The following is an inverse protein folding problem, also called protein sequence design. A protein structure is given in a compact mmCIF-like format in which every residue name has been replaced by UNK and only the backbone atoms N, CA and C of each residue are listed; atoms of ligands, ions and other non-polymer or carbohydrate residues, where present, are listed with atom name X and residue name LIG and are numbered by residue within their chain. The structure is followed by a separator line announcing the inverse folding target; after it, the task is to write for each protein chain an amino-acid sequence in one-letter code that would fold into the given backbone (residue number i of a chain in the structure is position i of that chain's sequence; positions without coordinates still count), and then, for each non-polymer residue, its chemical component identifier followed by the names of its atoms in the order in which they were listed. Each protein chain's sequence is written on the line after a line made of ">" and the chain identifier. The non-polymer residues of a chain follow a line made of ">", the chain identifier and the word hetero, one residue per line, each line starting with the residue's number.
data_IF_897898490636
#
_entry.id   IF_897898490636
#
_cell.length_a   1.000
_cell.length_b   1.000
_cell.length_c   1.000
_cell.angle_alpha   90.00
_cell.angle_beta   90.00
_cell.angle_gamma   90.00
#
_symmetry.space_group_name_H-M   'P 1'
#
loop_
_entity.id
_entity.type
_entity.pdbx_description
1 polymer ?
#
# COMPACT_ATOMS: atom_id res chain seq x y z
N UNK A 1 13.26 -40.39 -12.56
CA UNK A 1 14.60 -40.30 -11.56
C UNK A 1 14.69 -41.52 -10.71
N UNK A 2 13.98 -41.91 -10.39
CA UNK A 2 13.55 -43.47 -9.03
C UNK A 2 13.92 -44.53 -9.72
N UNK A 3 12.84 -44.77 -11.03
CA UNK A 3 13.20 -45.67 -11.82
C UNK A 3 15.13 -46.19 -12.18
N UNK A 4 15.61 -45.14 -11.98
CA UNK A 4 17.01 -45.49 -12.51
C UNK A 4 17.65 -45.91 -11.37
N UNK A 5 17.40 -45.24 -10.35
CA UNK A 5 17.97 -45.72 -9.18
C UNK A 5 17.66 -46.72 -8.63
N UNK A 6 16.14 -47.21 -9.08
CA UNK A 6 15.77 -48.92 -8.85
C UNK A 6 16.23 -49.83 -9.88
N UNK A 7 16.97 -49.75 -10.81
CA UNK A 7 17.38 -49.76 -11.91
C UNK A 7 19.02 -50.12 -11.20
N UNK A 8 19.77 -49.41 -11.15
CA UNK A 8 21.13 -49.53 -10.74
C UNK A 8 20.82 -50.37 -8.97
N UNK A 9 20.32 -50.44 -8.37
CA UNK A 9 20.55 -51.05 -7.20
C UNK A 9 20.02 -52.59 -7.40
N UNK A 10 18.93 -52.74 -7.95
CA UNK A 10 18.96 -54.19 -8.59
C UNK A 10 20.26 -54.72 -9.55
N UNK A 11 20.89 -54.32 -10.39
CA UNK A 11 21.98 -54.47 -11.26
C UNK A 11 23.62 -54.25 -10.48
N UNK A 12 23.53 -54.09 -9.25
CA UNK A 12 24.87 -54.19 -8.20
C UNK A 12 24.39 -55.43 -7.73
N UNK A 13 22.54 -55.61 -7.34
CA UNK A 13 22.80 -56.61 -6.59
C UNK A 13 22.87 -58.17 -7.63
N UNK A 14 22.84 -57.62 -8.60
CA UNK A 14 22.91 -58.83 -9.59
C UNK A 14 24.33 -59.37 -9.87
N UNK A 15 25.43 -58.18 -9.85
CA UNK A 15 26.91 -58.18 -9.82
C UNK A 15 27.35 -59.01 -8.75
N UNK A 16 27.00 -58.13 -7.44
CA UNK A 16 27.27 -59.17 -6.15
C UNK A 16 27.18 -60.41 -6.31
N UNK A 17 25.85 -60.87 -6.34
CA UNK A 17 25.92 -62.53 -6.63
C UNK A 17 26.41 -63.00 -8.10
N UNK A 18 26.77 -62.33 -8.92
CA UNK A 18 27.70 -63.06 -9.53
C UNK A 18 29.30 -63.12 -9.19
N UNK A 19 29.46 -62.28 -8.11
CA UNK A 19 30.86 -61.99 -7.76
C UNK A 19 31.19 -63.22 -6.55
N UNK A 20 30.25 -63.31 -5.74
CA UNK A 20 29.71 -64.54 -4.47
C UNK A 20 29.87 -65.81 -5.70
N UNK A 21 29.77 -65.84 -6.60
CA UNK A 21 29.46 -67.26 -7.33
C UNK A 21 30.76 -67.51 -8.08
N UNK A 22 31.36 -66.64 -8.31
CA UNK A 22 32.71 -66.35 -8.73
C UNK A 22 34.27 -66.99 -8.27
N UNK A 23 34.12 -66.71 -6.56
CA UNK A 23 34.92 -66.57 -6.01
C UNK A 23 35.17 -67.33 -4.91
N UNK A 24 35.89 -68.68 -4.35
CA UNK A 24 36.19 -69.36 -3.31
C UNK A 24 37.04 -69.02 -2.90
N UNK A 25 37.75 -67.99 -2.62
CA UNK A 25 38.86 -67.07 -2.37
C UNK A 25 38.37 -65.34 -1.93
N UNK A 26 37.65 -65.48 -1.13
CA UNK A 26 36.98 -63.32 -0.70
C UNK A 26 36.84 -62.78 0.51
N UNK A 27 38.04 -63.33 1.24
CA UNK A 27 38.05 -62.67 2.24
C UNK A 27 38.47 -61.19 2.51
N UNK A 28 39.56 -60.93 1.53
CA UNK A 28 40.13 -59.18 1.55
C UNK A 28 39.12 -58.60 0.91
N UNK A 29 38.65 -59.24 -0.32
CA UNK A 29 37.52 -58.02 -1.42
C UNK A 29 36.51 -57.53 -0.35
N UNK A 30 35.66 -58.46 0.16
CA UNK A 30 34.35 -58.34 1.17
C UNK A 30 34.36 -57.09 1.85
N UNK A 31 35.45 -57.58 2.72
CA UNK A 31 35.72 -56.62 3.97
C UNK A 31 36.42 -55.33 3.35
N UNK A 32 37.16 -54.87 2.06
CA UNK A 32 37.79 -54.38 1.53
C UNK A 32 36.41 -53.37 0.53
N UNK A 33 35.56 -54.23 0.62
CA UNK A 33 34.06 -53.69 -0.14
C UNK A 33 33.25 -52.84 0.77
N UNK A 34 33.11 -53.50 2.06
CA UNK A 34 32.59 -52.55 2.89
C UNK A 34 32.93 -51.65 3.73
N UNK A 35 34.38 -51.74 3.90
CA UNK A 35 34.78 -50.56 4.42
C UNK A 35 34.95 -49.05 3.24
N UNK A 36 34.86 -49.76 1.89
CA UNK A 36 34.44 -48.82 0.98
C UNK A 36 33.14 -47.87 1.09
N UNK A 37 32.21 -48.99 1.45
CA UNK A 37 30.67 -48.57 1.42
C UNK A 37 30.26 -47.75 2.39
N UNK A 38 31.39 -48.29 3.76
CA UNK A 38 31.60 -47.22 4.80
C UNK A 38 31.74 -45.61 4.60
N UNK A 39 33.19 -45.83 4.01
CA UNK A 39 33.67 -44.26 3.73
C UNK A 39 32.77 -43.62 2.79
N UNK A 40 31.97 -43.62 1.78
CA UNK A 40 31.36 -43.96 0.69
C UNK A 40 30.09 -42.76 1.77
N UNK A 41 29.17 -43.84 2.81
CA UNK A 41 28.29 -43.20 3.17
C UNK A 41 28.73 -42.34 4.58
N UNK A 42 29.94 -42.44 5.28
CA UNK A 42 30.26 -41.51 6.12
C UNK A 42 30.55 -39.95 4.81
N UNK A 43 30.71 -40.53 3.96
CA UNK A 43 30.64 -38.73 2.81
C UNK A 43 29.54 -38.07 2.73
N UNK A 44 28.48 -38.91 2.18
CA UNK A 44 27.23 -38.86 2.35
C UNK A 44 26.38 -37.74 3.39
N UNK A 45 27.12 -38.61 4.49
CA UNK A 45 26.77 -37.54 5.99
C UNK A 45 27.66 -36.74 6.33
N UNK A 46 28.27 -36.40 5.36
CA UNK A 46 29.73 -34.82 5.83
C UNK A 46 28.95 -33.81 4.58
N UNK A 47 28.62 -34.85 3.48
CA UNK A 47 27.53 -33.60 2.52
C UNK A 47 26.76 -32.85 2.59
N UNK A 48 25.52 -34.25 3.74
CA UNK A 48 24.42 -33.47 4.23
C UNK A 48 24.77 -32.44 5.20
N UNK A 49 25.62 -32.60 6.08
CA UNK A 49 25.86 -32.08 7.36
C UNK A 49 26.09 -30.48 6.72
N UNK A 50 26.86 -30.33 5.64
CA UNK A 50 27.57 -29.29 5.23
C UNK A 50 26.67 -28.30 4.20
N UNK A 51 25.57 -29.06 3.80
CA UNK A 51 24.23 -28.66 2.86
C UNK A 51 23.36 -28.16 3.97
N UNK A 52 23.41 -28.64 5.40
CA UNK A 52 22.39 -27.93 6.22
C UNK A 52 22.82 -27.09 7.07
N UNK A 53 24.29 -26.91 6.96
CA UNK A 53 25.16 -25.81 7.64
C UNK A 53 24.95 -24.35 6.31
N UNK A 54 24.84 -24.69 5.02
CA UNK A 54 24.42 -24.06 3.87
C UNK A 54 23.09 -23.19 4.29
N UNK A 55 22.01 -23.81 4.76
CA UNK A 55 20.90 -23.67 4.65
C UNK A 55 20.44 -22.69 5.88
N UNK A 56 20.98 -23.58 6.77
CA UNK A 56 20.95 -22.58 8.54
C UNK A 56 21.81 -21.00 8.28
N UNK A 57 22.91 -21.01 7.30
CA UNK A 57 23.98 -19.89 7.56
C UNK A 57 23.30 -18.75 6.35
N UNK A 58 22.59 -19.47 5.52
CA UNK A 58 21.24 -18.32 4.44
C UNK A 58 20.77 -17.87 5.34
N UNK A 59 19.72 -18.77 5.77
CA UNK A 59 18.69 -18.40 6.96
C UNK A 59 18.83 -17.02 7.77
N UNK A 60 19.94 -17.31 8.57
CA UNK A 60 20.82 -16.47 9.71
C UNK A 60 21.54 -15.30 8.64
N UNK A 61 21.41 -14.98 8.01
CA UNK A 61 22.29 -14.10 7.08
C UNK A 61 21.27 -13.16 6.51
N UNK A 62 20.18 -13.51 6.76
CA UNK A 62 18.71 -12.79 6.15
C UNK A 62 17.92 -12.76 7.92
N UNK A 63 18.24 -13.35 8.55
CA UNK A 63 17.25 -13.18 10.11
C UNK A 63 18.41 -13.16 10.95
N UNK A 64 19.55 -12.59 11.08
CA UNK A 64 20.63 -12.51 12.71
C UNK A 64 19.86 -12.63 13.82
N UNK A 65 20.36 -13.50 14.48
CA UNK A 65 19.18 -14.08 15.73
C UNK A 65 20.65 -14.90 16.32
N UNK A 66 19.99 -14.76 18.10
CA UNK A 66 21.54 -15.88 18.93
C UNK A 66 20.92 -17.02 18.88
N UNK A 67 19.67 -18.01 18.25
CA UNK A 67 19.33 -19.03 17.89
C UNK A 67 20.26 -19.81 16.81
N UNK A 68 20.51 -18.99 15.73
CA UNK A 68 21.33 -19.64 14.55
C UNK A 68 22.45 -20.40 15.55
N UNK A 69 22.95 -19.75 16.63
CA UNK A 69 24.83 -20.68 17.25
C UNK A 69 23.77 -21.91 17.60
N UNK A 70 22.98 -21.89 18.01
CA UNK A 70 22.67 -22.79 18.53
C UNK A 70 21.57 -24.01 18.04
N UNK A 71 21.31 -23.54 16.62
CA UNK A 71 21.06 -24.64 15.75
C UNK A 71 21.83 -25.30 14.96
N UNK A 72 22.95 -24.46 14.57
CA UNK A 72 24.53 -24.95 14.05
C UNK A 72 24.93 -26.03 15.11
N UNK A 73 25.10 -25.54 16.45
CA UNK A 73 25.56 -26.77 17.63
C UNK A 73 24.92 -27.68 17.48
N UNK A 74 23.36 -27.79 17.42
CA UNK A 74 22.26 -28.87 17.83
C UNK A 74 22.71 -29.74 16.26
N UNK A 75 22.66 -29.62 14.85
CA UNK A 75 22.97 -30.33 13.93
C UNK A 75 24.18 -30.41 13.87
N UNK A 76 25.44 -29.99 14.34
CA UNK A 76 26.78 -31.00 14.82
C UNK A 76 26.58 -32.05 15.57
N UNK A 77 26.35 -32.02 16.50
CA UNK A 77 25.80 -32.80 18.15
C UNK A 77 25.14 -34.10 16.83
N UNK A 78 24.41 -33.98 16.01
CA UNK A 78 22.86 -34.76 15.79
C UNK A 78 23.65 -35.47 14.90
N UNK A 79 24.65 -34.87 13.89
CA UNK A 79 25.49 -35.42 12.69
C UNK A 79 26.63 -36.05 13.48
N UNK A 80 27.19 -35.68 14.32
CA UNK A 80 28.39 -36.76 15.01
C UNK A 80 27.88 -37.80 15.65
N UNK A 81 26.96 -37.73 16.39
CA UNK A 81 26.22 -39.11 16.77
C UNK A 81 25.92 -39.87 16.03
N UNK A 82 24.95 -40.08 14.72
CA UNK A 82 24.48 -40.30 13.38
C UNK A 82 25.75 -41.17 12.86
N UNK A 83 27.12 -40.14 12.68
CA UNK A 83 28.71 -40.98 12.49
C UNK A 83 28.99 -41.78 12.87
N UNK A 84 29.13 -41.65 14.05
CA UNK A 84 29.27 -42.31 15.53
C UNK A 84 28.55 -43.99 15.92
N UNK A 85 27.60 -43.34 15.57
CA UNK A 85 26.27 -45.02 16.03
C UNK A 85 26.97 -45.67 14.16
N UNK A 86 27.00 -45.27 13.17
CA UNK A 86 27.32 -45.80 11.76
C UNK A 86 28.65 -46.49 12.03
N UNK A 87 29.77 -45.63 13.00
CA UNK A 87 30.97 -46.49 12.35
C UNK A 87 30.99 -47.61 13.38
N UNK A 88 30.45 -47.47 14.71
CA UNK A 88 30.22 -48.73 15.67
C UNK A 88 29.15 -49.56 15.05
N UNK A 89 28.51 -49.76 14.30
CA UNK A 89 27.89 -50.68 13.56
C UNK A 89 28.57 -51.12 12.27
N UNK A 90 29.36 -50.33 11.51
CA UNK A 90 30.12 -51.49 10.91
C UNK A 90 31.53 -52.01 10.93
N UNK A 91 31.71 -51.29 12.35
CA UNK A 91 32.82 -52.00 12.77
C UNK A 91 32.56 -53.27 13.82
N UNK A 92 31.30 -53.28 14.11
CA UNK A 92 30.61 -54.46 14.73
C UNK A 92 30.22 -55.99 13.33
N UNK A 93 30.18 -55.09 12.66
CA UNK A 93 29.74 -55.61 11.38
C UNK A 93 30.97 -56.67 10.93
N UNK A 94 32.01 -55.70 10.69
CA UNK A 94 33.69 -55.99 10.16
C UNK A 94 34.15 -57.18 11.55
N UNK A 95 33.70 -57.04 12.75
CA UNK A 95 34.17 -58.21 13.82
C UNK A 95 33.26 -59.28 13.37
N UNK A 96 32.14 -59.55 12.99
CA UNK A 96 31.19 -60.14 12.50
C UNK A 96 31.92 -61.15 12.05
N UNK A 97 32.25 -60.37 10.67
CA UNK A 97 32.71 -60.93 8.99
C UNK A 97 34.05 -61.37 9.74
N UNK A 98 34.87 -60.80 10.76
CA UNK A 98 36.52 -61.89 10.47
C UNK A 98 36.79 -62.69 11.74
N UNK A 99 34.85 -62.88 12.48
CA UNK A 99 34.88 -64.03 13.28
C UNK A 99 34.21 -65.51 12.49
N UNK A 100 33.56 -65.00 11.38
CA UNK A 100 32.31 -65.80 10.30
C UNK A 100 33.64 -66.69 9.32
N UNK A 101 34.72 -65.92 9.29
CA UNK A 101 35.48 -66.14 8.20
C UNK A 101 36.04 -67.32 8.26
N UNK A 102 36.36 -68.05 9.55
CA UNK A 102 36.71 -69.91 9.78
C UNK A 102 35.59 -70.31 9.61
N UNK A 103 34.46 -70.21 9.40
CA UNK A 103 32.97 -70.59 9.40
C UNK A 103 32.76 -70.48 7.74
N UNK A 104 33.03 -69.47 7.04
CA UNK A 104 32.72 -69.13 5.60
C UNK A 104 33.15 -69.96 4.21
N UNK A 105 33.32 -71.01 4.77
CA UNK A 105 32.81 -72.10 3.47
C UNK A 105 31.26 -72.13 3.55
N UNK A 106 30.50 -72.14 3.88
CA UNK A 106 29.42 -72.64 4.31
C UNK A 106 28.70 -71.07 4.43
N UNK A 107 29.03 -70.04 3.74
CA UNK A 107 27.66 -68.98 3.21
C UNK A 107 26.70 -69.68 2.05
N UNK A 108 25.77 -70.37 2.47
CA UNK A 108 24.90 -70.91 1.96
C UNK A 108 24.40 -69.82 0.71
N UNK A 109 23.11 -70.67 -0.15
CA UNK A 109 22.79 -69.61 -0.93
C UNK A 109 21.60 -69.21 -0.28
N UNK A 110 21.21 -69.78 0.76
CA UNK A 110 20.23 -69.00 2.10
C UNK A 110 20.30 -67.67 2.17
N UNK A 111 21.42 -67.66 2.41
CA UNK A 111 21.90 -66.11 3.24
C UNK A 111 21.62 -64.81 1.89
N UNK A 112 22.40 -65.15 0.91
CA UNK A 112 22.02 -64.49 -0.25
C UNK A 112 20.93 -64.45 -0.72
N UNK A 113 20.23 -65.77 -0.43
CA UNK A 113 18.59 -65.22 -0.86
C UNK A 113 17.59 -64.53 -0.30
N UNK A 114 18.34 -64.73 1.25
CA UNK A 114 17.60 -63.57 2.59
C UNK A 114 17.86 -62.16 2.00
N UNK A 115 19.02 -61.87 1.59
CA UNK A 115 19.60 -60.70 1.58
C UNK A 115 18.68 -60.09 0.61
N UNK A 116 18.72 -61.10 -0.53
CA UNK A 116 17.71 -60.25 -2.03
C UNK A 116 16.12 -60.25 -1.62
N UNK A 117 15.93 -60.75 -1.07
CA UNK A 117 14.14 -60.77 -0.63
C UNK A 117 14.20 -59.56 0.12
N UNK A 118 15.34 -59.27 1.38
CA UNK A 118 14.99 -57.71 1.65
C UNK A 118 15.69 -56.81 1.23
N UNK A 119 16.31 -56.65 -0.04
CA UNK A 119 16.45 -55.67 -0.73
C UNK A 119 15.09 -55.46 -1.52
N UNK A 120 14.57 -56.35 -1.90
CA UNK A 120 13.19 -56.30 -2.91
C UNK A 120 12.16 -55.99 -1.53
N UNK A 121 12.40 -56.35 -0.34
CA UNK A 121 10.87 -56.01 0.57
C UNK A 121 11.64 -54.02 0.54
N UNK A 122 12.57 -53.14 0.94
CA UNK A 122 13.19 -52.02 0.98
C UNK A 122 12.81 -51.35 -0.39
N UNK A 123 13.02 -52.12 -1.58
CA UNK A 123 12.68 -51.48 -2.71
C UNK A 123 11.40 -51.10 -2.78
N UNK A 124 10.44 -52.15 -2.49
CA UNK A 124 8.99 -51.79 -2.51
C UNK A 124 8.42 -50.94 -1.23
N UNK A 125 8.71 -50.66 -0.18
CA UNK A 125 8.73 -49.71 0.72
C UNK A 125 8.95 -48.54 0.41
N UNK A 126 10.46 -48.59 -1.03
CA UNK A 126 10.96 -47.44 -1.38
C UNK A 126 9.67 -46.68 -2.47
N UNK A 127 8.97 -47.51 -3.02
CA UNK A 127 7.99 -47.28 -4.08
C UNK A 127 6.64 -46.72 -3.56
N UNK A 128 6.77 -47.30 -1.94
CA UNK A 128 5.57 -46.49 -1.20
C UNK A 128 5.78 -45.06 -0.64
N UNK A 129 6.52 -45.00 -0.17
CA UNK A 129 7.46 -43.35 0.50
C UNK A 129 7.14 -42.84 -1.16
N UNK A 130 8.04 -43.25 -2.57
CA UNK A 130 7.95 -42.32 -3.82
C UNK A 130 5.97 -42.01 -3.87
N UNK A 131 5.46 -43.10 -4.01
CA UNK A 131 4.18 -42.65 -4.21
C UNK A 131 3.21 -41.38 -3.49
N UNK A 132 3.81 -41.98 -2.07
CA UNK A 132 2.81 -40.77 -0.87
C UNK A 132 3.67 -39.40 -1.32
N UNK A 133 5.12 -39.36 -1.54
CA UNK A 133 5.66 -38.20 -2.10
C UNK A 133 5.21 -37.75 -3.33
N UNK A 134 4.73 -38.69 -4.35
CA UNK A 134 4.34 -37.61 -5.45
C UNK A 134 2.85 -37.23 -5.50
N UNK A 135 2.10 -38.17 -4.65
CA UNK A 135 0.45 -37.54 -4.32
C UNK A 135 0.30 -36.34 -3.23
N UNK A 136 1.47 -36.52 -2.36
CA UNK A 136 1.94 -35.05 -1.32
C UNK A 136 2.26 -33.72 -2.38
N UNK A 137 2.72 -33.97 -2.99
CA UNK A 137 3.33 -32.50 -4.07
C UNK A 137 2.39 -32.20 -5.16
N UNK A 138 1.57 -33.39 -5.84
CA UNK A 138 0.53 -33.03 -6.73
C UNK A 138 -0.71 -32.42 -5.87
N UNK A 139 -0.72 -32.85 -4.92
CA UNK A 139 -1.85 -32.48 -3.45
C UNK A 139 -1.16 -30.74 -2.97
N UNK A 140 -0.62 -30.37 -2.82
CA UNK A 140 0.74 -29.42 -2.90
C UNK A 140 0.14 -28.19 -4.27
N UNK A 141 0.52 -28.97 -5.10
CA UNK A 141 0.75 -27.90 -6.19
C UNK A 141 -0.99 -27.72 -6.52
N UNK A 142 -1.91 -28.45 -6.51
CA UNK A 142 -3.19 -28.21 -6.49
C UNK A 142 -3.93 -27.14 -5.45
N UNK A 143 -3.53 -27.06 -4.15
CA UNK A 143 -3.43 -26.20 -2.91
C UNK A 143 -3.16 -24.78 -3.27
N UNK A 144 -1.84 -24.72 -4.45
CA UNK A 144 -1.23 -23.38 -5.02
C UNK A 144 -1.95 -22.88 -5.69
N UNK A 145 -2.53 -24.08 -6.52
CA UNK A 145 -3.52 -23.53 -7.77
C UNK A 145 -4.78 -22.62 -7.30
N UNK A 146 -5.22 -23.33 -6.72
CA UNK A 146 -6.96 -22.49 -5.91
C UNK A 146 -6.47 -21.44 -5.14
N UNK A 147 -5.64 -21.38 -4.45
CA UNK A 147 -4.64 -19.82 -3.82
C UNK A 147 -4.46 -19.42 -4.87
N UNK A 148 -4.06 -19.62 -6.21
CA UNK A 148 -3.86 -18.20 -6.92
C UNK A 148 -5.18 -18.07 -7.67
N UNK A 149 -6.49 -19.22 -7.82
CA UNK A 149 -7.34 -18.73 -8.27
C UNK A 149 -8.18 -17.65 -7.32
N UNK A 150 -8.06 -18.07 -6.00
CA UNK A 150 -9.10 -17.27 -5.19
C UNK A 150 -8.09 -15.34 -5.20
N UNK A 151 -6.65 -15.58 -5.55
CA UNK A 151 -5.87 -14.05 -5.23
C UNK A 151 -6.34 -13.55 -6.66
N UNK A 152 -6.36 -14.08 -7.92
CA UNK A 152 -7.10 -13.77 -9.10
C UNK A 152 -8.60 -12.96 -8.86
N UNK A 153 -9.56 -13.97 -8.65
CA UNK A 153 -11.21 -13.57 -7.92
C UNK A 153 -11.16 -12.31 -7.09
N UNK A 154 -9.78 -12.20 -6.22
CA UNK A 154 -9.59 -11.06 -5.03
C UNK A 154 -9.20 -9.59 -6.07
N UNK A 155 -8.27 -10.24 -7.08
CA UNK A 155 -8.29 -9.01 -7.86
C UNK A 155 -8.70 -8.54 -8.66
N UNK A 156 -10.26 -9.44 -9.47
CA UNK A 156 -11.42 -8.99 -10.07
C UNK A 156 -11.89 -8.40 -8.98
N UNK A 157 -12.18 -8.38 -8.26
CA UNK A 157 -13.42 -8.01 -6.98
C UNK A 157 -12.80 -6.31 -6.96
N UNK A 158 -11.48 -6.61 -6.67
CA UNK A 158 -10.83 -4.94 -6.21
C UNK A 158 -10.62 -3.86 -7.59
N UNK A 159 -10.76 -4.70 -8.78
CA UNK A 159 -10.59 -3.89 -10.04
C UNK A 159 -12.28 -3.72 -10.11
N UNK A 160 -13.09 -4.13 -10.00
CA UNK A 160 -14.76 -4.04 -9.45
C UNK A 160 -15.01 -2.93 -9.16
N UNK A 161 -14.48 -2.73 -7.66
CA UNK A 161 -14.15 -1.67 -6.82
C UNK A 161 -13.60 -0.32 -6.88
N UNK A 162 -12.91 -0.62 -7.60
CA UNK A 162 -11.98 1.01 -7.89
C UNK A 162 -12.55 1.46 -9.29
N UNK A 163 -13.63 0.59 -9.87
CA UNK A 163 -14.07 0.88 -11.19
C UNK A 163 -15.18 1.51 -10.59
N UNK A 164 -15.92 1.10 -9.88
CA UNK A 164 -16.90 1.47 -9.25
C UNK A 164 -17.12 2.92 -8.13
N UNK A 165 -16.01 2.74 -7.72
CA UNK A 165 -15.46 4.40 -6.82
C UNK A 165 -15.08 5.45 -7.62
N UNK A 166 -14.25 4.65 -8.53
CA UNK A 166 -13.89 6.38 -9.70
C UNK A 166 -15.01 6.53 -10.67
N UNK A 167 -16.14 5.64 -10.71
CA UNK A 167 -17.69 6.06 -11.16
C UNK A 167 -18.06 7.44 -10.51
N UNK A 168 -17.79 6.82 -8.91
CA UNK A 168 -18.83 7.61 -8.35
C UNK A 168 -18.42 9.23 -7.84
N UNK A 169 -16.66 8.91 -8.31
CA UNK A 169 -16.19 10.79 -7.84
C UNK A 169 -16.50 11.06 -9.16
N UNK A 170 -16.44 10.25 -10.74
CA UNK A 170 -16.40 10.75 -11.54
C UNK A 170 -17.66 11.59 -11.66
N UNK A 171 -19.08 10.94 -11.12
CA UNK A 171 -20.07 11.45 -11.27
C UNK A 171 -20.44 12.67 -10.25
N UNK A 172 -19.35 12.62 -9.14
CA UNK A 172 -19.55 13.63 -7.77
C UNK A 172 -19.26 14.94 -8.71
N UNK A 173 -18.19 15.10 -9.48
CA UNK A 173 -17.52 16.01 -9.71
C UNK A 173 -18.21 16.20 -11.30
N UNK A 174 -19.43 15.70 -11.86
CA UNK A 174 -20.48 16.14 -12.86
C UNK A 174 -21.49 16.98 -12.18
N UNK A 175 -21.89 16.42 -11.12
CA UNK A 175 -22.60 16.82 -10.80
C UNK A 175 -22.22 18.49 -9.74
N UNK A 176 -21.11 18.42 -9.25
CA UNK A 176 -20.40 19.49 -8.91
C UNK A 176 -20.38 20.57 -9.80
N UNK A 177 -19.73 20.20 -11.05
CA UNK A 177 -19.74 20.91 -12.37
C UNK A 177 -21.27 22.03 -12.84
N UNK A 178 -22.00 21.05 -13.17
CA UNK A 178 -23.51 21.38 -13.12
C UNK A 178 -24.08 22.07 -11.43
N UNK A 179 -23.22 22.40 -10.50
CA UNK A 179 -24.09 23.45 -9.46
C UNK A 179 -23.10 24.59 -9.59
N UNK A 180 -21.74 24.46 -9.86
CA UNK A 180 -21.22 25.87 -10.62
C UNK A 180 -21.73 26.52 -11.36
N UNK A 181 -21.99 25.77 -12.58
CA UNK A 181 -23.23 26.27 -13.52
C UNK A 181 -24.83 27.14 -13.26
N UNK A 182 -24.96 26.17 -12.30
CA UNK A 182 -26.16 27.01 -11.84
C UNK A 182 -25.75 28.18 -11.08
N UNK A 183 -25.06 28.13 -10.28
CA UNK A 183 -24.35 29.17 -9.32
C UNK A 183 -23.90 30.50 -10.45
N UNK A 184 -23.18 30.33 -11.50
CA UNK A 184 -23.00 31.48 -12.13
C UNK A 184 -24.07 31.68 -13.11
N UNK A 185 -25.70 31.51 -13.40
CA UNK A 185 -26.74 31.36 -13.79
C UNK A 185 -27.24 32.31 -12.62
N UNK A 186 -27.49 32.07 -11.80
CA UNK A 186 -27.98 32.75 -10.87
C UNK A 186 -26.92 34.44 -10.44
N UNK A 187 -25.90 34.02 -10.22
CA UNK A 187 -25.17 34.97 -10.53
C UNK A 187 -25.16 36.11 -11.02
N UNK A 188 -25.22 35.89 -12.97
CA UNK A 188 -25.80 36.35 -13.79
C UNK A 188 -27.06 37.26 -13.94
N UNK A 189 -28.20 36.04 -13.53
CA UNK A 189 -29.58 36.63 -13.18
C UNK A 189 -29.87 37.83 -12.14
N UNK A 190 -28.76 37.75 -11.13
CA UNK A 190 -28.60 38.58 -9.59
C UNK A 190 -28.31 40.25 -10.31
N UNK A 191 -26.85 40.06 -11.08
CA UNK A 191 -26.10 40.93 -11.50
C UNK A 191 -26.89 41.75 -12.80
N UNK A 192 -28.15 41.08 -13.42
CA UNK A 192 -28.85 41.76 -14.38
C UNK A 192 -30.08 42.40 -13.19
N UNK A 193 -30.56 41.58 -12.30
CA UNK A 193 -31.55 42.53 -11.88
C UNK A 193 -30.94 43.48 -11.22
N UNK A 194 -29.76 43.85 -10.21
CA UNK A 194 -28.81 44.84 -9.75
C UNK A 194 -29.15 46.13 -10.72
N UNK A 195 -28.35 45.38 -12.15
CA UNK A 195 -27.80 46.45 -13.11
C UNK A 195 -29.24 47.13 -13.16
N UNK A 196 -30.45 46.34 -12.93
CA UNK A 196 -31.48 46.54 -13.89
C UNK A 196 -32.38 47.58 -12.75
N UNK A 197 -32.50 47.37 -11.55
CA UNK A 197 -32.73 48.23 -10.11
C UNK A 197 -32.16 49.75 -10.30
N UNK A 198 -30.25 49.85 -10.68
CA UNK A 198 -29.89 50.93 -10.48
C UNK A 198 -30.32 51.63 -12.10
N UNK A 199 -30.88 51.01 -12.98
CA UNK A 199 -31.38 51.74 -14.43
C UNK A 199 -32.29 52.65 -13.99
N UNK A 200 -33.33 51.54 -12.89
CA UNK A 200 -34.94 52.27 -12.37
C UNK A 200 -34.48 53.17 -11.51
N UNK A 201 -33.08 53.27 -10.47
CA UNK A 201 -32.84 54.16 -10.00
C UNK A 201 -32.40 55.44 -10.41
N UNK A 202 -31.82 55.46 -11.41
CA UNK A 202 -30.92 56.26 -12.25
C UNK A 202 -32.00 57.15 -12.93
N UNK A 203 -33.30 56.25 -13.35
CA UNK A 203 -34.28 56.99 -14.07
C UNK A 203 -35.05 57.36 -12.92
N UNK A 204 -35.43 56.75 -11.72
CA UNK A 204 -36.30 57.46 -10.68
C UNK A 204 -35.33 58.78 -9.91
N UNK A 205 -33.99 58.77 -9.92
CA UNK A 205 -33.36 59.71 -9.64
C UNK A 205 -33.25 60.61 -10.63
N UNK A 206 -33.25 60.54 -11.81
CA UNK A 206 -33.06 61.69 -12.81
C UNK A 206 -34.41 61.87 -13.06
N UNK A 207 -35.57 61.70 -12.68
CA UNK A 207 -37.25 61.62 -12.32
C UNK A 207 -37.13 62.66 -11.06
N UNK A 208 -36.46 62.56 -9.79
CA UNK A 208 -36.61 63.08 -8.54
C UNK A 208 -35.27 63.84 -7.70
N UNK A 209 -34.24 64.05 -9.02
CA UNK A 209 -33.72 65.33 -8.62
C UNK A 209 -34.76 66.55 -9.40
N UNK A 210 -35.49 66.83 -8.35
CA UNK A 210 -35.61 68.29 -7.99
C UNK A 210 -34.39 69.32 -8.62
N UNK A 211 -34.99 69.97 -9.60
CA UNK A 211 -33.94 70.92 -10.39
C UNK A 211 -33.94 71.96 -9.19
N UNK A 212 -32.64 71.96 -8.19
CA UNK A 212 -32.60 73.16 -7.72
C UNK A 212 -32.37 74.46 -8.91
N UNK A 213 -33.08 75.08 -9.06
CA UNK A 213 -32.55 76.04 -10.42
C UNK A 213 -31.92 76.66 -9.84
N UNK A 214 -30.66 76.45 -10.14
CA UNK A 214 -29.27 77.62 -9.62
C UNK A 214 -29.81 79.18 -9.43
N UNK A 215 -30.88 79.18 -9.85
CA UNK A 215 -31.55 80.60 -9.92
C UNK A 215 -32.33 80.96 -8.61
N UNK A 216 -32.28 79.65 -7.48
CA UNK A 216 -33.07 79.95 -6.27
C UNK A 216 -32.29 79.77 -4.89
N UNK A 217 -30.71 79.64 -5.41
CA UNK A 217 -29.74 79.00 -4.06
C UNK A 217 -29.20 80.32 -3.60
N UNK A 218 -29.11 80.30 -2.06
CA UNK A 218 -28.76 81.70 -1.11
C UNK A 218 -27.32 82.84 -1.69
N UNK A 219 -26.53 81.91 -2.38
CA UNK A 219 -25.10 82.87 -3.43
C UNK A 219 -25.59 83.51 -4.55
N UNK A 220 -27.22 83.92 -5.08
CA UNK A 220 -27.64 84.75 -5.64
C UNK A 220 -28.10 86.31 -5.39
N UNK A 221 -28.18 86.10 -3.64
CA UNK A 221 -28.40 87.24 -2.88
C UNK A 221 -27.08 88.01 -2.54
N UNK A 222 -26.78 88.80 -3.14
CA UNK A 222 -25.80 89.95 -2.72
C UNK A 222 -25.05 90.08 -1.76
N UNK A 223 -23.91 90.08 -1.00
CA UNK A 223 -23.37 89.81 0.16
C UNK A 223 -23.31 88.88 1.37
N UNK A 224 -24.25 87.67 0.97
CA UNK A 224 -23.94 86.46 1.04
C UNK A 224 -23.07 85.45 0.84
N UNK A 225 -21.74 85.65 1.85
CA UNK A 225 -20.76 84.59 1.65
C UNK A 225 -21.12 82.63 1.71
N UNK A 226 -20.48 82.21 1.27
CA UNK A 226 -20.22 80.34 2.11
C UNK A 226 -20.54 80.18 3.06
N UNK A 227 -19.42 81.33 4.42
CA UNK A 227 -19.38 81.40 5.48
C UNK A 227 -20.61 81.66 6.16
N UNK A 228 -21.50 82.41 5.97
CA UNK A 228 -22.90 83.26 6.05
C UNK A 228 -23.83 82.00 5.85
N UNK A 229 -24.00 81.30 4.57
CA UNK A 229 -24.72 80.55 3.73
C UNK A 229 -24.31 79.35 4.78
N UNK A 230 -23.60 78.58 5.21
CA UNK A 230 -23.50 77.77 6.06
C UNK A 230 -24.24 77.41 7.38
N UNK A 231 -24.08 78.96 8.06
CA UNK A 231 -24.80 79.59 9.14
C UNK A 231 -26.06 79.83 8.97
N UNK A 232 -27.13 80.16 8.09
CA UNK A 232 -28.05 79.96 7.77
C UNK A 232 -28.78 78.84 7.47
N UNK A 233 -27.55 77.95 6.91
CA UNK A 233 -28.44 76.54 6.47
C UNK A 233 -28.45 75.72 7.94
N UNK A 234 -27.55 76.04 8.93
CA UNK A 234 -27.72 75.38 10.34
C UNK A 234 -29.20 75.76 10.43
N UNK A 235 -29.28 76.83 11.00
CA UNK A 235 -30.67 77.33 10.93
C UNK A 235 -31.61 76.92 10.12
N UNK A 236 -31.96 75.88 9.00
CA UNK A 236 -32.84 75.69 8.35
C UNK A 236 -32.86 76.65 7.39
N UNK A 237 -32.31 77.56 7.26
CA UNK A 237 -32.91 78.12 5.86
C UNK A 237 -31.72 78.46 4.57
N UNK A 238 -31.60 77.45 4.16
CA UNK A 238 -31.17 76.94 3.08
C UNK A 238 -31.43 77.17 1.43
N UNK A 239 -32.13 78.13 1.40
CA UNK A 239 -32.72 78.29 0.04
C UNK A 239 -33.77 80.11 0.14
N UNK A 240 -33.53 80.54 -1.45
CA UNK A 240 -34.30 81.60 -1.20
C UNK A 240 -35.25 82.25 -0.89
N UNK A 241 -36.19 80.85 -1.04
CA UNK A 241 -37.61 80.92 -0.36
C UNK A 241 -37.48 80.80 1.05
N UNK A 242 -36.32 80.41 1.53
CA UNK A 242 -36.32 80.14 3.13
C UNK A 242 -36.12 81.21 3.42
N UNK A 243 -35.12 81.94 3.11
CA UNK A 243 -35.08 83.27 3.59
C UNK A 243 -36.17 84.39 3.41
N UNK A 244 -36.81 84.28 2.09
CA UNK A 244 -38.35 85.42 2.40
C UNK A 244 -39.00 85.03 3.34
N UNK A 245 -38.89 83.83 4.16
CA UNK A 245 -39.70 83.46 4.83
C UNK A 245 -39.74 83.37 6.05
N UNK A 246 -38.53 83.94 6.66
CA UNK A 246 -38.23 84.01 7.67
C UNK A 246 -37.45 85.88 8.07
N UNK A 247 -38.43 86.23 8.96
CA UNK A 247 -38.49 87.08 9.62
C UNK A 247 -36.57 87.75 9.42
N UNK A 248 -36.73 89.10 9.38
CA UNK A 248 -35.21 89.90 9.68
C UNK A 248 -34.51 89.38 11.03
N UNK A 249 -35.27 89.41 12.10
CA UNK A 249 -34.60 89.05 13.23
C UNK A 249 -34.18 87.30 13.66
N UNK A 250 -34.98 86.86 12.84
CA UNK A 250 -34.23 85.22 12.85
C UNK A 250 -32.93 85.02 11.70
N UNK A 251 -33.12 85.73 10.72
CA UNK A 251 -31.76 85.79 9.78
C UNK A 251 -30.46 86.42 10.15
N UNK A 252 -31.16 87.49 10.85
CA UNK A 252 -30.18 88.40 11.88
C UNK A 252 -29.42 87.25 13.07
N UNK A 253 -30.33 87.19 13.89
CA UNK A 253 -29.65 85.76 14.43
C UNK A 253 -29.13 84.72 14.23
N UNK A 254 -29.38 83.97 13.34
CA UNK A 254 -28.23 83.15 12.51
C UNK A 254 -27.58 83.54 11.42
N UNK A 255 -27.27 84.80 11.10
CA UNK A 255 -25.77 84.87 10.22
C UNK A 255 -25.20 85.64 11.20
N UNK A 256 -25.60 85.78 12.43
CA UNK A 256 -24.91 87.14 13.42
C UNK A 256 -24.55 88.29 12.53
N UNK A 257 -25.21 88.86 11.85
CA UNK A 257 -25.23 89.85 11.02
C UNK A 257 -26.86 90.92 11.81
N UNK A 258 -26.56 92.54 11.22
CA UNK A 258 -27.27 93.50 11.55
C UNK A 258 -28.89 93.11 11.12
N UNK A 259 -30.21 93.31 11.65
CA UNK A 259 -31.23 93.17 11.08
C UNK A 259 -31.36 93.94 10.14
N UNK A 260 -30.78 94.81 10.19
CA UNK A 260 -30.89 96.13 8.44
C UNK A 260 -30.00 95.53 7.46
N UNK A 261 -29.24 94.54 7.74
CA UNK A 261 -28.43 93.89 6.87
C UNK A 261 -29.20 92.50 6.30
N UNK A 262 -30.11 92.14 7.05
CA UNK A 262 -30.46 90.71 7.21
C UNK A 262 -32.18 91.28 6.36
N UNK A 263 -32.63 92.42 6.57
CA UNK A 263 -33.81 93.14 5.81
C UNK A 263 -33.45 93.55 4.30
N UNK A 264 -31.94 94.01 4.34
CA UNK A 264 -31.53 94.38 2.63
C UNK A 264 -31.82 93.06 1.79
N UNK A 265 -30.81 91.97 2.30
CA UNK A 265 -30.97 90.41 1.84
C UNK A 265 -32.64 90.00 1.71
N UNK A 266 -33.15 89.66 2.25
CA UNK A 266 -34.82 89.45 2.35
C UNK A 266 -35.39 90.35 1.30
N UNK A 267 -35.45 91.79 1.03
CA UNK A 267 -35.94 92.60 -0.23
C UNK A 267 -34.75 92.78 -1.08
N UNK A 268 -33.80 91.52 -1.18
CA UNK A 268 -33.20 91.17 -2.84
C UNK A 268 -33.96 90.17 -2.94
N UNK A 269 -33.92 88.95 -1.99
CA UNK A 269 -34.51 87.79 -2.20
C UNK A 269 -36.06 87.88 -2.76
N UNK A 270 -36.64 88.79 -2.88
CA UNK A 270 -37.86 89.10 -3.24
C UNK A 270 -38.12 90.23 -4.50
N UNK A 271 -36.82 90.28 -4.76
CA UNK A 271 -36.67 91.32 -6.43
C UNK A 271 -36.47 90.45 -7.36
#
# INVERSE_FOLDING_TARGET
>A
MFDVQRTAVKQSQQLFKQGLSAQRNVDTMALTGLKGQESLQLQQLELAQAVSHSYVSATSAMFPSDESSDTHRTIDETFAGLKTTHAEFYEALERELERDVDSAAELSDEFVEALDEQIDQLLEMSRSIEDQTVENVDGLSGQLHQQLEQTQELQDQLEEQLERQTGDVADLLERQAEQVEQFQAQLEEQAEQVTQQLREEQQVEAETKIRTDPEHTLESVAGIDADVRDQLSDAGISTVDDLVRADAETVSEAADVSESEAEEWIEQAEA
#
